data_IF_071983662408
#
_entry.id   IF_071983662408
#
_cell.length_a   1.000
_cell.length_b   1.000
_cell.length_c   1.000
_cell.angle_alpha   90.00
_cell.angle_beta   90.00
_cell.angle_gamma   90.00
#
_symmetry.space_group_name_H-M   'P 1'
#
loop_
_entity.id
_entity.type
_entity.pdbx_description
1 polymer ?
#
# COMPACT_ATOMS: atom_id res chain seq x y z
N UNK A 1 -1.66 -12.22 -35.04
CA UNK A 1 -2.32 -11.30 -34.25
C UNK A 1 -2.47 -12.91 -33.00
N UNK A 2 -1.82 -13.11 -32.35
CA UNK A 2 -1.27 -14.13 -31.19
C UNK A 2 -2.96 -13.94 -30.24
N UNK A 3 -3.69 -15.14 -30.63
CA UNK A 3 -4.86 -15.16 -29.60
C UNK A 3 -4.63 -14.68 -27.77
N UNK A 4 -4.81 -13.72 -27.34
CA UNK A 4 -4.98 -13.26 -25.96
C UNK A 4 -5.10 -14.23 -25.39
N UNK A 5 -4.65 -15.21 -24.63
CA UNK A 5 -5.16 -15.91 -23.54
C UNK A 5 -5.57 -15.43 -22.37
N UNK A 6 -7.21 -15.45 -22.69
CA UNK A 6 -7.92 -14.60 -21.65
C UNK A 6 -7.56 -14.90 -20.10
N UNK A 7 -7.20 -16.26 -19.92
CA UNK A 7 -6.38 -16.87 -18.92
C UNK A 7 -5.45 -16.99 -18.31
N UNK A 8 -4.27 -16.38 -19.04
CA UNK A 8 -3.05 -16.47 -18.75
C UNK A 8 -2.11 -16.36 -17.09
N UNK A 9 -2.49 -17.28 -15.86
CA UNK A 9 -2.44 -16.60 -14.70
C UNK A 9 -0.28 -16.94 -14.09
N UNK A 10 -0.15 -17.61 -15.83
CA UNK A 10 1.60 -17.31 -15.82
C UNK A 10 2.13 -15.95 -14.83
N UNK A 11 1.66 -14.84 -15.09
CA UNK A 11 2.42 -13.75 -14.44
C UNK A 11 2.15 -13.36 -12.93
N UNK A 12 1.21 -13.88 -12.49
CA UNK A 12 0.26 -13.83 -11.40
C UNK A 12 1.13 -14.72 -10.34
N UNK A 13 1.14 -16.44 -10.99
CA UNK A 13 2.12 -17.34 -10.25
C UNK A 13 3.64 -17.12 -9.93
N UNK A 14 4.50 -16.30 -10.92
CA UNK A 14 5.12 -16.05 -11.13
C UNK A 14 5.60 -14.29 -10.16
N UNK A 15 4.95 -13.55 -10.26
CA UNK A 15 4.94 -12.69 -9.08
C UNK A 15 4.69 -13.20 -7.70
N UNK A 16 3.75 -13.88 -7.56
CA UNK A 16 3.76 -14.27 -6.26
C UNK A 16 5.23 -15.91 -5.93
N UNK A 17 5.93 -16.30 -6.93
CA UNK A 17 6.76 -16.86 -6.18
C UNK A 17 7.78 -16.52 -5.85
N UNK A 18 8.22 -14.87 -6.69
CA UNK A 18 8.97 -13.59 -6.08
C UNK A 18 8.66 -13.04 -4.66
N UNK A 19 7.57 -12.91 -4.56
CA UNK A 19 7.06 -12.55 -3.43
C UNK A 19 7.20 -13.35 -1.88
N UNK A 20 7.11 -14.78 -2.16
CA UNK A 20 7.95 -15.86 -1.79
C UNK A 20 9.15 -16.42 -1.27
N UNK A 21 9.82 -15.62 -2.71
CA UNK A 21 11.29 -15.58 -2.35
C UNK A 21 11.56 -14.78 -1.50
N UNK A 22 11.19 -12.97 -1.76
CA UNK A 22 11.13 -12.10 -0.52
C UNK A 22 11.17 -12.03 0.86
N UNK A 23 9.94 -12.81 1.03
CA UNK A 23 9.32 -13.32 2.63
C UNK A 23 9.98 -14.03 3.15
N UNK A 24 11.13 -14.97 2.23
CA UNK A 24 11.50 -15.88 2.76
C UNK A 24 12.89 -16.10 3.70
N UNK A 25 13.59 -14.94 3.65
CA UNK A 25 14.85 -14.45 4.36
C UNK A 25 14.24 -13.74 6.12
N UNK A 26 13.25 -13.23 5.79
CA UNK A 26 12.48 -12.51 7.37
C UNK A 26 12.18 -13.52 8.06
N UNK A 27 11.54 -14.67 7.23
CA UNK A 27 10.94 -15.84 7.89
C UNK A 27 12.00 -17.03 8.12
N UNK A 28 12.73 -17.19 7.95
CA UNK A 28 13.99 -17.99 8.35
C UNK A 28 14.70 -16.94 9.18
N UNK A 29 14.93 -15.95 8.84
CA UNK A 29 15.99 -15.43 10.13
C UNK A 29 14.84 -15.12 11.17
N UNK A 30 13.32 -15.01 11.36
CA UNK A 30 12.32 -15.24 12.38
C UNK A 30 12.24 -16.71 12.83
N UNK A 31 12.45 -17.44 12.17
CA UNK A 31 12.27 -19.03 12.63
C UNK A 31 13.54 -19.27 13.22
N UNK A 32 14.58 -18.98 12.98
CA UNK A 32 16.04 -18.92 13.41
C UNK A 32 16.06 -18.29 15.05
N UNK A 33 15.86 -17.53 14.96
CA UNK A 33 15.66 -16.33 16.50
C UNK A 33 15.06 -17.14 17.32
N UNK A 34 13.84 -17.34 16.50
CA UNK A 34 12.69 -17.48 17.79
C UNK A 34 12.08 -18.70 18.28
N UNK A 35 13.16 -19.55 18.16
CA UNK A 35 13.19 -21.05 18.13
C UNK A 35 12.87 -21.40 19.86
N UNK A 36 12.83 -20.48 20.89
CA UNK A 36 13.13 -20.99 22.51
C UNK A 36 11.57 -19.62 22.81
N UNK A 37 11.41 -19.14 22.11
CA UNK A 37 10.06 -18.23 22.53
C UNK A 37 8.91 -18.63 22.33
N UNK A 38 7.78 -18.20 23.41
CA UNK A 38 6.71 -18.57 23.32
C UNK A 38 5.98 -18.32 22.62
N UNK A 39 4.21 -18.99 22.14
CA UNK A 39 3.50 -18.47 21.06
C UNK A 39 3.78 -17.07 20.59
N UNK A 40 3.43 -16.17 21.82
CA UNK A 40 2.98 -14.93 21.56
C UNK A 40 4.05 -14.23 21.37
N UNK A 41 5.28 -14.29 21.84
CA UNK A 41 6.01 -14.05 21.66
C UNK A 41 6.73 -14.03 20.40
N UNK A 42 6.74 -15.05 19.75
CA UNK A 42 6.99 -15.21 18.79
C UNK A 42 5.87 -14.63 17.31
N UNK A 43 4.27 -14.72 17.35
CA UNK A 43 3.52 -13.90 16.41
C UNK A 43 4.23 -11.99 16.96
N UNK A 44 4.57 -11.99 17.90
CA UNK A 44 4.56 -10.64 18.19
C UNK A 44 5.95 -9.80 17.15
N UNK A 45 6.83 -11.18 17.17
CA UNK A 45 8.30 -10.59 16.70
C UNK A 45 8.07 -10.81 15.02
N UNK A 46 7.20 -11.76 14.79
CA UNK A 46 7.02 -11.58 13.39
C UNK A 46 6.16 -10.35 12.65
N UNK A 47 5.05 -9.82 13.64
CA UNK A 47 3.86 -8.68 13.46
C UNK A 47 5.02 -7.27 13.34
N UNK A 48 6.14 -7.77 14.15
CA UNK A 48 7.03 -6.56 13.85
C UNK A 48 8.34 -6.23 12.56
N UNK A 49 8.32 -7.66 12.34
CA UNK A 49 8.85 -7.69 11.09
C UNK A 49 7.98 -7.35 10.16
N UNK A 50 7.02 -7.80 10.07
CA UNK A 50 6.26 -7.68 9.15
C UNK A 50 6.18 -5.74 9.09
N UNK A 51 5.53 -5.27 9.80
CA UNK A 51 5.45 -3.60 10.74
C UNK A 51 6.31 -3.07 9.64
N UNK A 52 8.10 -3.01 10.21
CA UNK A 52 8.69 -3.21 9.72
C UNK A 52 9.25 -3.03 8.28
N UNK A 53 8.79 -3.85 7.57
CA UNK A 53 8.92 -3.90 6.11
C UNK A 53 8.02 -3.78 5.05
N UNK A 54 6.92 -3.71 5.89
CA UNK A 54 5.65 -2.78 5.61
C UNK A 54 5.69 -1.42 5.50
N UNK A 55 6.65 -0.65 6.92
CA UNK A 55 6.62 0.78 6.51
C UNK A 55 8.01 1.18 5.54
N UNK A 56 9.12 0.47 4.85
CA UNK A 56 9.95 0.41 4.17
C UNK A 56 8.70 0.03 2.20
N UNK A 57 8.13 -0.67 2.50
CA UNK A 57 7.24 -0.81 1.73
C UNK A 57 6.27 0.56 1.36
N UNK A 58 5.93 1.25 2.39
CA UNK A 58 5.04 2.19 2.60
C UNK A 58 5.95 3.13 1.77
N UNK A 59 7.03 3.86 2.58
CA UNK A 59 8.28 4.91 1.74
C UNK A 59 8.56 4.37 0.30
N UNK A 60 8.72 3.21 -0.15
CA UNK A 60 9.27 2.80 -1.54
C UNK A 60 7.84 3.05 -2.39
N UNK A 61 6.75 2.85 -1.85
CA UNK A 61 5.34 3.72 -2.89
C UNK A 61 5.66 5.16 -2.81
N UNK A 62 5.45 5.75 -1.42
CA UNK A 62 6.12 7.47 -1.76
C UNK A 62 6.96 7.48 -2.85
N UNK A 63 8.27 6.94 -2.60
CA UNK A 63 8.98 6.60 -3.74
C UNK A 63 8.89 6.89 -5.47
N UNK A 64 7.96 5.60 -5.52
CA UNK A 64 7.34 5.16 -6.91
C UNK A 64 6.44 6.17 -7.16
N UNK A 65 5.65 7.29 -6.36
CA UNK A 65 5.08 8.01 -6.86
C UNK A 65 5.45 9.40 -6.89
N UNK A 66 6.60 9.85 -6.24
CA UNK A 66 7.44 10.93 -6.42
C UNK A 66 8.92 11.04 -8.15
N UNK A 67 8.77 9.67 -8.23
CA UNK A 67 9.38 9.19 -9.41
C UNK A 67 8.65 9.50 -11.14
N UNK A 68 7.26 9.57 -10.22
CA UNK A 68 6.31 9.33 -11.90
C UNK A 68 6.11 7.77 -12.28
N UNK A 69 6.08 6.86 -11.56
CA UNK A 69 6.51 5.33 -11.96
C UNK A 69 5.56 4.45 -11.45
N UNK A 70 3.96 5.17 -11.55
CA UNK A 70 2.49 4.55 -10.78
C UNK A 70 2.29 4.24 -12.16
N UNK A 71 3.05 4.57 -13.33
CA UNK A 71 2.56 3.45 -14.60
C UNK A 71 3.53 3.09 -15.60
N UNK A 72 4.53 2.52 -15.06
CA UNK A 72 6.11 2.28 -15.78
C UNK A 72 5.37 0.94 -16.22
N UNK A 73 4.63 0.16 -16.31
CA UNK A 73 3.72 -1.14 -16.27
C UNK A 73 2.53 -0.69 -16.84
N UNK A 74 2.03 -1.15 -18.09
CA UNK A 74 0.81 -0.56 -18.25
C UNK A 74 -0.48 -1.53 -17.89
N UNK A 75 0.07 -2.73 -17.57
CA UNK A 75 -0.71 -3.91 -17.48
C UNK A 75 -0.49 -4.30 -15.38
N UNK A 76 -1.26 -4.95 -14.88
CA UNK A 76 -1.44 -5.63 -14.03
C UNK A 76 -1.70 -7.28 -13.97
N UNK A 77 -0.91 -8.03 -13.43
CA UNK A 77 -0.18 -8.53 -12.47
C UNK A 77 1.33 -8.09 -12.63
N UNK A 78 1.21 -8.42 -14.13
CA UNK A 78 2.55 -8.27 -14.43
C UNK A 78 3.31 -6.99 -15.08
N UNK A 79 3.83 -6.90 -16.08
CA UNK A 79 4.23 -5.74 -17.57
C UNK A 79 4.93 -6.34 -18.14
N UNK A 80 3.93 -5.73 -19.07
CA UNK A 80 3.47 -6.41 -20.82
C UNK A 80 3.25 -7.84 -20.79
N UNK A 81 2.17 -8.29 -19.45
CA UNK A 81 2.33 -9.90 -19.77
C UNK A 81 3.63 -11.06 -19.19
N UNK A 82 4.25 -10.23 -18.87
CA UNK A 82 5.32 -11.03 -18.17
C UNK A 82 5.41 -10.58 -16.97
N UNK A 83 6.28 -11.32 -15.74
CA UNK A 83 6.46 -11.32 -14.01
C UNK A 83 7.77 -10.07 -13.92
N UNK A 84 8.26 -9.74 -15.23
CA UNK A 84 9.72 -8.94 -14.69
C UNK A 84 9.82 -8.26 -15.91
N UNK A 85 10.51 -7.12 -15.88
CA UNK A 85 10.80 -5.95 -16.62
C UNK A 85 11.89 -6.75 -17.69
N UNK A 86 12.39 -7.78 -17.50
CA UNK A 86 13.19 -8.21 -18.00
C UNK A 86 12.51 -9.27 -19.38
N UNK A 87 11.59 -9.86 -19.05
CA UNK A 87 10.69 -10.82 -19.88
C UNK A 87 10.25 -9.68 -20.96
N UNK A 88 9.65 -8.43 -20.51
CA UNK A 88 8.91 -7.29 -21.20
C UNK A 88 10.29 -6.22 -22.07
N UNK A 89 11.45 -6.57 -22.11
CA UNK A 89 12.36 -5.53 -22.28
C UNK A 89 12.52 -4.89 -23.89
N UNK A 90 11.34 -6.04 -24.84
CA UNK A 90 11.35 -5.34 -26.38
C UNK A 90 10.37 -4.51 -26.20
N UNK A 91 9.23 -4.61 -25.19
CA UNK A 91 7.75 -3.51 -25.44
C UNK A 91 8.47 -2.20 -24.10
N UNK A 92 9.43 -2.47 -23.81
CA UNK A 92 9.43 -1.05 -22.75
C UNK A 92 10.24 -0.32 -23.26
N UNK A 93 11.72 -0.99 -24.46
CA UNK A 93 12.22 -0.41 -25.38
C UNK A 93 11.33 0.37 -26.34
N UNK A 94 10.45 -0.43 -26.95
CA UNK A 94 9.66 0.48 -27.98
C UNK A 94 8.77 1.40 -27.74
N UNK A 95 8.63 1.04 -25.90
CA UNK A 95 7.54 2.40 -25.50
C UNK A 95 8.21 3.58 -25.26
N UNK A 96 9.34 3.24 -24.74
CA UNK A 96 10.51 4.59 -24.62
C UNK A 96 10.97 5.39 -25.18
N UNK A 97 11.25 4.24 -26.76
CA UNK A 97 11.45 5.14 -28.00
C UNK A 97 10.63 6.06 -28.68
N UNK A 98 9.68 5.58 -28.32
CA UNK A 98 8.43 6.60 -28.35
C UNK A 98 8.35 7.12 -28.07
N UNK A 99 8.52 7.69 -26.83
CA UNK A 99 8.37 8.83 -26.06
C UNK A 99 9.34 8.44 -24.79
N UNK A 100 10.22 8.71 -24.81
CA UNK A 100 11.52 8.76 -24.21
C UNK A 100 11.46 9.49 -22.53
N UNK A 101 10.42 10.69 -22.60
CA UNK A 101 9.91 11.15 -21.32
C UNK A 101 8.72 10.58 -20.64
N UNK A 102 7.78 10.01 -21.26
CA UNK A 102 6.35 9.15 -21.07
C UNK A 102 6.61 8.11 -19.86
N UNK A 103 5.36 7.82 -19.44
CA UNK A 103 5.29 6.76 -18.84
C UNK A 103 5.88 5.63 -18.30
N UNK A 104 6.00 5.05 -19.30
CA UNK A 104 6.90 3.57 -19.72
C UNK A 104 8.35 3.68 -20.02
N UNK A 105 9.19 3.61 -19.29
CA UNK A 105 11.11 4.09 -19.50
C UNK A 105 11.40 2.34 -18.49
N UNK A 106 12.65 1.64 -18.95
CA UNK A 106 13.19 0.94 -18.29
C UNK A 106 13.15 1.28 -16.89
N UNK A 107 14.15 2.16 -16.30
CA UNK A 107 13.72 2.64 -14.80
C UNK A 107 12.09 2.90 -14.11
N UNK A 108 11.31 3.44 -14.90
CA UNK A 108 9.89 3.20 -13.75
C UNK A 108 9.43 1.98 -13.70
N UNK A 109 9.33 1.37 -14.82
CA UNK A 109 8.90 -0.31 -14.98
C UNK A 109 9.68 -1.05 -13.73
N UNK A 110 11.00 -1.17 -13.45
CA UNK A 110 11.62 -1.48 -12.34
C UNK A 110 11.35 -0.43 -10.80
N UNK A 111 11.27 0.49 -10.59
CA UNK A 111 10.39 0.89 -9.64
C UNK A 111 9.70 0.41 -9.45
N UNK A 112 8.39 0.55 -9.94
CA UNK A 112 7.12 -0.35 -9.99
C UNK A 112 6.86 -1.47 -9.82
N UNK A 113 7.62 -2.78 -10.49
CA UNK A 113 7.57 -3.70 -10.62
C UNK A 113 8.37 -4.17 -8.96
N UNK A 114 9.34 -3.65 -8.91
CA UNK A 114 10.03 -3.73 -7.17
C UNK A 114 9.26 -3.42 -6.04
N UNK A 115 8.34 -2.09 -6.18
CA UNK A 115 7.52 -1.76 -5.36
C UNK A 115 6.42 -3.19 -5.03
N UNK A 116 5.61 -3.80 -6.40
CA UNK A 116 4.59 -4.95 -6.68
C UNK A 116 5.37 -6.22 -5.83
N UNK A 117 6.85 -6.49 -6.48
CA UNK A 117 7.20 -7.67 -5.59
C UNK A 117 7.41 -7.45 -4.08
N UNK A 118 7.71 -6.28 -3.45
CA UNK A 118 7.64 -5.92 -1.78
C UNK A 118 6.58 -5.99 -1.34
N UNK A 119 5.76 -5.68 -2.35
CA UNK A 119 4.01 -5.59 -1.51
C UNK A 119 3.61 -7.40 -1.31
N UNK A 120 3.90 -8.20 -2.59
CA UNK A 120 3.25 -9.42 -2.79
C UNK A 120 4.57 -10.27 -1.36
N UNK A 121 5.53 -10.19 -0.93
CA UNK A 121 6.07 -10.37 0.25
C UNK A 121 5.41 -9.60 1.03
N UNK A 122 5.04 -8.65 1.72
CA UNK A 122 4.29 -8.09 2.59
C UNK A 122 3.18 -9.01 2.99
N UNK A 123 2.24 -8.77 2.11
CA UNK A 123 0.99 -10.56 1.60
C UNK A 123 1.22 -11.44 2.26
N UNK A 124 2.72 -12.12 2.29
CA UNK A 124 2.95 -13.97 2.64
C UNK A 124 3.75 -13.55 3.62
N UNK A 125 3.59 -12.25 4.24
CA UNK A 125 4.59 -12.51 5.83
C UNK A 125 3.39 -12.38 6.66
N UNK A 126 1.93 -11.65 6.13
CA UNK A 126 0.91 -11.28 6.76
C UNK A 126 -0.31 -12.70 6.48
N UNK A 127 0.11 -13.39 5.76
CA UNK A 127 -0.81 -14.79 5.57
C UNK A 127 -0.31 -15.43 6.55
N UNK A 128 1.07 -15.37 6.72
CA UNK A 128 2.63 -16.41 7.61
C UNK A 128 1.85 -15.92 9.17
N UNK A 129 1.67 -14.71 9.50
CA UNK A 129 0.84 -14.36 10.23
C UNK A 129 -0.63 -15.03 10.91
N UNK A 130 -1.36 -15.15 9.88
CA UNK A 130 -3.02 -15.41 9.94
C UNK A 130 -2.57 -16.81 10.17
N UNK A 131 -2.02 -17.89 9.28
CA UNK A 131 -1.28 -19.33 9.70
C UNK A 131 -0.96 -19.58 10.59
N UNK A 132 0.17 -19.07 10.71
CA UNK A 132 0.65 -19.37 12.31
C UNK A 132 0.02 -19.32 13.67
N UNK A 133 -1.24 -18.20 13.78
CA UNK A 133 -2.20 -17.77 14.67
C UNK A 133 -3.14 -18.77 14.67
N UNK A 134 -3.63 -19.45 13.82
CA UNK A 134 -4.73 -20.52 13.63
C UNK A 134 -3.92 -21.99 14.12
N UNK A 135 -3.15 -22.40 13.98
CA UNK A 135 -2.32 -23.55 13.44
C UNK A 135 -2.07 -23.50 15.50
N UNK A 136 -1.41 -22.71 15.96
CA UNK A 136 -0.86 -22.74 17.37
C UNK A 136 -1.63 -22.90 18.34
N UNK A 137 -3.35 -21.79 17.97
CA UNK A 137 -4.58 -22.16 18.61
C UNK A 137 -4.87 -23.50 18.43
N UNK A 138 -4.71 -24.22 17.17
CA UNK A 138 -5.55 -25.42 17.32
C UNK A 138 -4.55 -26.15 18.07
N UNK A 139 -3.51 -26.07 18.51
CA UNK A 139 -2.66 -26.96 18.66
C UNK A 139 -3.00 -27.27 20.45
N UNK A 140 -3.03 -26.34 21.03
CA UNK A 140 -3.52 -25.58 22.29
C UNK A 140 -5.21 -26.36 22.59
N UNK A 141 -6.17 -26.40 21.70
CA UNK A 141 -7.47 -27.07 21.56
C UNK A 141 -7.08 -28.47 21.62
N UNK A 142 -6.69 -28.78 20.95
CA UNK A 142 -5.99 -30.47 20.64
C UNK A 142 -5.28 -31.29 21.52
N UNK A 143 -4.39 -30.31 22.33
CA UNK A 143 -3.40 -30.79 23.52
C UNK A 143 -4.99 -30.44 25.40
N UNK A 144 -6.02 -29.99 24.58
CA UNK A 144 -7.39 -29.84 25.84
C UNK A 144 -6.60 -28.69 27.00
N UNK A 145 -5.86 -27.53 26.05
CA UNK A 145 -5.81 -26.67 27.00
C UNK A 145 -6.53 -25.29 26.50
N UNK A 146 -6.68 -24.04 27.67
CA UNK A 146 -7.43 -23.12 27.39
C UNK A 146 -6.98 -22.80 26.12
N UNK A 147 -7.22 -22.32 25.32
CA UNK A 147 -6.45 -21.26 24.48
C UNK A 147 -6.34 -20.42 25.34
N UNK A 148 -4.81 -19.68 24.57
CA UNK A 148 -4.47 -18.10 25.35
C UNK A 148 -5.33 -16.94 24.23
N UNK A 149 -6.09 -16.10 25.17
CA UNK A 149 -6.73 -14.98 24.65
C UNK A 149 -6.11 -14.01 23.82
N UNK A 150 -4.56 -14.06 23.57
CA UNK A 150 -3.58 -13.65 22.65
C UNK A 150 -3.51 -14.35 21.53
N UNK A 151 -4.06 -15.37 21.46
CA UNK A 151 -3.60 -16.38 20.05
C UNK A 151 -5.41 -16.29 19.19
N UNK A 152 -5.83 -15.18 19.59
CA UNK A 152 -7.44 -15.09 19.23
C UNK A 152 -7.36 -14.59 17.55
N UNK A 153 -7.21 -15.70 16.64
CA UNK A 153 -7.14 -15.10 15.24
C UNK A 153 -7.97 -13.98 14.46
N UNK A 154 -8.89 -13.57 14.95
CA UNK A 154 -9.70 -12.24 14.28
C UNK A 154 -9.11 -11.57 13.68
N UNK A 155 -7.68 -11.15 14.63
CA UNK A 155 -7.01 -9.91 14.52
C UNK A 155 -5.90 -10.29 12.83
N UNK A 156 -5.13 -11.22 12.91
CA UNK A 156 -4.89 -11.76 11.71
C UNK A 156 -5.46 -12.24 10.74
N UNK A 157 -6.53 -12.61 11.16
CA UNK A 157 -7.67 -12.66 9.67
C UNK A 157 -8.20 -11.36 9.31
N UNK A 158 -8.52 -10.46 9.89
CA UNK A 158 -8.65 -8.93 9.64
C UNK A 158 -7.62 -8.28 8.89
N UNK A 159 -6.44 -8.29 9.57
CA UNK A 159 -5.24 -7.84 8.55
C UNK A 159 -4.92 -8.44 7.41
N UNK A 160 -5.15 -9.26 7.07
CA UNK A 160 -5.07 -10.38 6.36
C UNK A 160 -6.23 -9.63 4.96
N UNK A 161 -7.44 -9.73 5.45
CA UNK A 161 -7.84 -9.12 4.58
C UNK A 161 -8.25 -7.69 4.40
N UNK A 162 -7.25 -7.03 5.47
CA UNK A 162 -7.30 -5.83 5.10
C UNK A 162 -6.32 -5.50 3.60
N UNK A 163 -4.61 -6.15 3.76
CA UNK A 163 -3.78 -6.24 3.01
C UNK A 163 -4.61 -7.11 1.68
N UNK A 164 -5.59 -7.44 1.32
CA UNK A 164 -5.91 -8.29 0.52
C UNK A 164 -7.42 -6.78 -0.04
N UNK A 165 -7.40 -6.52 0.44
CA UNK A 165 -8.01 -4.67 -0.10
C UNK A 165 -6.90 -3.88 -0.49
N UNK A 166 -5.95 -3.79 0.27
CA UNK A 166 -4.82 -2.63 0.00
C UNK A 166 -4.46 -3.34 -1.51
N UNK A 167 -4.27 -4.72 -1.84
CA UNK A 167 -3.56 -5.18 -3.13
C UNK A 167 -4.35 -4.82 -3.91
N UNK A 168 -5.81 -4.93 -4.01
CA UNK A 168 -7.18 -4.56 -5.05
C UNK A 168 -6.78 -3.33 -5.14
N UNK A 169 -6.97 -2.28 -4.10
CA UNK A 169 -6.54 -1.26 -4.90
C UNK A 169 -5.35 -0.71 -5.52
N UNK A 170 -4.52 -0.97 -5.11
CA UNK A 170 -2.94 -1.06 -6.07
C UNK A 170 -2.99 -1.58 -7.40
N UNK A 171 -3.92 -2.94 -7.50
CA UNK A 171 -4.60 -2.98 -8.68
C UNK A 171 -5.06 -2.00 -9.84
N UNK A 172 -6.13 -1.65 -9.04
CA UNK A 172 -6.92 -0.32 -9.77
C UNK A 172 -6.21 0.75 -9.71
N UNK A 173 -4.78 0.64 -8.87
CA UNK A 173 -4.17 2.01 -9.64
C UNK A 173 -3.90 1.94 -10.90
N UNK A 174 -3.37 1.00 -11.29
CA UNK A 174 -2.58 0.73 -12.88
C UNK A 174 -4.06 0.68 -13.61
N UNK A 175 -4.96 -0.31 -13.66
CA UNK A 175 -5.92 -0.54 -14.48
C UNK A 175 -6.85 0.84 -14.38
N UNK A 176 -6.72 1.52 -14.02
CA UNK A 176 -7.57 2.94 -13.38
C UNK A 176 -6.52 4.16 -13.95
N UNK A 177 -5.72 3.92 -14.47
CA UNK A 177 -4.97 4.99 -14.90
C UNK A 177 -5.03 6.15 -13.86
N UNK A 178 -4.39 6.05 -12.71
CA UNK A 178 -3.72 6.24 -11.42
C UNK A 178 -4.99 7.42 -10.91
N UNK A 179 -6.60 6.80 -11.34
CA UNK A 179 -7.52 7.39 -10.89
C UNK A 179 -7.49 7.91 -9.48
N UNK A 180 -7.27 9.53 -8.91
CA UNK A 180 -7.05 10.24 -8.08
C UNK A 180 -7.52 10.01 -6.45
N UNK A 181 -8.60 8.79 -6.79
CA UNK A 181 -9.44 8.92 -5.45
C UNK A 181 -9.11 7.33 -5.05
N UNK A 182 -8.87 6.57 -6.75
CA UNK A 182 -8.09 5.20 -5.74
C UNK A 182 -6.76 5.87 -5.17
N UNK A 183 -5.62 6.13 -5.76
CA UNK A 183 -4.53 6.17 -5.38
C UNK A 183 -4.53 7.02 -4.23
N UNK A 184 -5.51 7.71 -3.76
CA UNK A 184 -5.29 8.50 -2.18
C UNK A 184 -6.00 7.37 -1.16
N UNK A 185 -7.10 6.26 -1.71
CA UNK A 185 -7.17 5.68 -0.94
C UNK A 185 -6.38 4.15 -0.63
N UNK A 186 -5.57 3.92 -1.82
CA UNK A 186 -4.83 3.22 -1.21
C UNK A 186 -3.42 3.47 -0.54
N UNK A 187 -3.06 5.33 -0.95
CA UNK A 187 -2.22 5.39 0.54
C UNK A 187 -3.07 5.51 1.80
N UNK A 188 -4.15 5.69 1.69
CA UNK A 188 -4.53 5.71 3.08
C UNK A 188 -4.93 4.18 4.07
N UNK A 189 -4.97 3.63 3.16
CA UNK A 189 -5.18 1.81 3.63
C UNK A 189 -3.77 1.83 4.08
N UNK A 190 -2.62 1.34 2.91
CA UNK A 190 -1.40 1.57 3.17
C UNK A 190 -1.00 1.67 4.44
N UNK A 191 -1.08 3.49 5.05
CA UNK A 191 -0.98 4.19 6.10
C UNK A 191 -1.56 2.87 6.83
N UNK A 192 -2.90 3.03 7.08
CA UNK A 192 -3.70 2.18 8.09
C UNK A 192 -3.00 0.89 8.20
N UNK A 193 -2.55 0.29 7.08
CA UNK A 193 -2.29 -1.23 7.27
C UNK A 193 -0.67 -1.18 8.44
N UNK A 194 0.00 0.10 8.83
CA UNK A 194 0.53 0.32 9.72
C UNK A 194 0.24 0.42 11.05
N UNK A 195 -1.27 0.69 11.21
CA UNK A 195 -1.42 0.95 12.56
C UNK A 195 -2.29 -0.65 13.30
N UNK A 196 -2.76 -0.52 11.88
CA UNK A 196 -3.33 -2.13 12.48
C UNK A 196 -1.89 -3.17 12.65
N UNK A 197 -0.87 -3.39 11.91
CA UNK A 197 0.36 -4.04 12.76
C UNK A 197 0.63 -3.77 13.88
N UNK A 198 0.52 -2.39 14.22
CA UNK A 198 1.28 -2.04 15.37
C UNK A 198 0.39 -1.70 16.44
N UNK A 199 -1.24 -2.01 16.47
CA UNK A 199 -2.29 -2.74 17.32
C UNK A 199 -1.99 -4.47 17.72
N UNK A 200 -1.83 -5.15 16.60
CA UNK A 200 -1.67 -6.31 16.36
C UNK A 200 -0.41 -6.86 17.06
N UNK A 201 0.65 -6.06 17.08
CA UNK A 201 1.81 -6.05 17.97
C UNK A 201 2.43 -5.70 19.33
N UNK A 202 0.92 -4.64 19.60
CA UNK A 202 1.25 -4.58 21.31
C UNK A 202 0.25 -5.07 22.01
N UNK A 203 -0.71 -5.89 20.90
CA UNK A 203 -1.54 -7.08 21.69
C UNK A 203 -0.98 -8.32 22.33
N UNK A 204 0.02 -8.62 21.20
CA UNK A 204 0.84 -9.52 21.79
C UNK A 204 1.76 -9.68 22.53
N UNK A 205 2.03 -8.62 22.87
CA UNK A 205 3.10 -8.00 23.97
C UNK A 205 2.05 -8.71 25.60
N UNK A 206 0.92 -8.64 25.43
CA UNK A 206 -0.23 -8.73 26.69
C UNK A 206 0.14 -7.90 27.89
N UNK A 207 0.39 -6.69 27.67
CA UNK A 207 0.64 -5.47 28.69
C UNK A 207 -0.55 -5.13 28.96
N UNK A 208 -0.79 -5.03 30.56
CA UNK A 208 -1.80 -4.83 31.20
C UNK A 208 -2.14 -3.06 30.87
N UNK A 209 -3.71 -3.11 30.41
CA UNK A 209 -4.20 -1.68 30.04
C UNK A 209 -3.63 -0.56 31.40
N UNK A 210 -2.83 0.10 30.69
CA UNK A 210 -2.39 1.61 31.77
C UNK A 210 -4.08 2.31 31.51
N UNK A 211 -4.45 2.94 32.95
CA UNK A 211 -5.31 4.34 32.80
C UNK A 211 -5.22 5.46 32.39
N UNK A 212 -5.49 5.89 31.83
CA UNK A 212 -4.97 7.34 30.45
C UNK A 212 -6.00 8.28 31.23
N UNK A 213 -5.69 9.37 31.33
CA UNK A 213 -6.36 10.46 31.95
C UNK A 213 -7.27 10.75 30.43
N UNK A 214 -8.67 10.88 31.16
CA UNK A 214 -10.03 11.43 30.05
C UNK A 214 -9.45 12.86 28.65
N UNK A 215 -8.93 13.19 29.49
CA UNK A 215 -8.42 14.28 28.95
C UNK A 215 -7.03 14.22 27.41
N UNK A 216 -6.44 13.78 28.53
CA UNK A 216 -5.29 12.58 27.50
C UNK A 216 -5.55 12.19 26.55
N UNK A 217 -6.64 11.60 26.90
CA UNK A 217 -7.31 10.51 25.31
C UNK A 217 -8.27 11.05 24.51
N UNK A 218 -9.23 12.22 24.93
CA UNK A 218 -9.20 12.82 23.94
C UNK A 218 -8.13 13.50 22.64
N UNK A 219 -7.29 14.42 23.60
CA UNK A 219 -6.64 14.60 23.10
C UNK A 219 -5.60 13.52 21.73
N UNK A 220 -5.25 12.74 22.41
CA UNK A 220 -4.60 11.74 21.55
C UNK A 220 -5.31 11.75 20.74
N UNK A 221 -7.12 10.82 20.36
CA UNK A 221 -7.78 10.88 19.30
C UNK A 221 -7.97 11.98 18.80
N UNK A 222 -8.31 12.79 19.02
CA UNK A 222 -8.04 14.23 17.72
C UNK A 222 -6.62 14.50 17.17
N UNK A 223 -6.04 14.36 17.61
CA UNK A 223 -4.23 14.29 16.97
C UNK A 223 -4.47 13.31 15.96
N UNK A 224 -4.89 12.07 16.12
CA UNK A 224 -5.11 10.78 15.55
C UNK A 224 -5.82 11.68 14.01
N UNK A 225 -7.14 11.57 14.61
CA UNK A 225 -8.02 12.50 13.31
C UNK A 225 -7.55 13.14 12.57
N UNK A 226 -7.02 14.60 12.94
CA UNK A 226 -6.25 15.16 12.35
C UNK A 226 -4.94 14.73 11.32
N UNK A 227 -4.30 14.18 12.06
CA UNK A 227 -3.33 13.52 11.10
C UNK A 227 -3.71 12.40 9.90
N UNK A 228 -4.93 11.87 10.23
CA UNK A 228 -5.51 10.83 8.97
C UNK A 228 -5.97 11.85 7.79
N UNK A 229 -6.92 13.05 8.26
CA UNK A 229 -7.42 14.06 7.07
C UNK A 229 -6.11 14.90 6.47
N UNK A 230 -4.85 15.17 7.76
CA UNK A 230 -3.65 15.79 6.54
C UNK A 230 -3.39 14.84 5.58
N UNK A 231 -3.26 13.33 6.10
CA UNK A 231 -2.40 12.29 5.06
C UNK A 231 -3.59 12.23 3.48
N UNK A 232 -5.20 12.27 3.72
CA UNK A 232 -5.91 12.06 3.03
C UNK A 232 -6.03 13.59 2.15
N UNK A 233 -5.70 14.88 2.37
CA UNK A 233 -5.50 15.89 1.75
C UNK A 233 -4.22 15.77 1.12
N UNK A 234 -2.97 15.56 1.63
CA UNK A 234 -2.17 15.43 1.31
C UNK A 234 -1.67 14.69 0.18
N UNK A 235 -2.86 13.64 0.64
CA UNK A 235 -2.70 12.56 -0.81
C UNK A 235 -3.41 13.20 -1.62
N UNK A 236 -4.64 13.44 -1.94
CA UNK A 236 -5.42 14.29 -3.05
C UNK A 236 -4.76 15.00 -3.80
N UNK A 237 -3.73 16.08 -2.70
CA UNK A 237 -2.92 17.06 -3.59
C UNK A 237 -1.94 16.38 -4.73
N UNK A 238 -1.57 15.08 -4.24
CA UNK A 238 -0.30 14.63 -4.50
C UNK A 238 -0.61 14.03 -5.98
N UNK A 239 -2.12 13.38 -5.61
CA UNK A 239 -2.66 12.54 -6.53
C UNK A 239 -3.00 13.03 -7.60
N UNK A 240 -3.87 14.72 -7.54
CA UNK A 240 -4.05 15.38 -8.69
C UNK A 240 -3.08 15.87 -9.67
N UNK A 241 -1.67 16.19 -8.97
CA UNK A 241 -0.50 16.78 -9.24
C UNK A 241 -0.34 18.18 -8.96
N UNK A 242 -1.50 18.72 -7.90
CA UNK A 242 -1.76 20.12 -7.53
C UNK A 242 -0.69 20.61 -6.89
N UNK A 243 0.56 20.16 -6.55
CA UNK A 243 1.87 20.78 -5.84
C UNK A 243 1.95 21.98 -6.39
N UNK A 244 2.43 22.04 -7.98
CA UNK A 244 2.88 23.03 -8.52
C UNK A 244 1.94 24.42 -9.16
N UNK A 245 0.71 23.95 -8.35
CA UNK A 245 -1.04 25.27 -8.90
C UNK A 245 -0.14 26.29 -7.91
N UNK A 246 0.13 26.57 -6.96
CA UNK A 246 0.54 27.81 -6.23
C UNK A 246 2.22 28.23 -6.22
N UNK A 247 2.53 28.58 -6.85
CA UNK A 247 4.23 28.83 -7.14
C UNK A 247 4.59 30.00 -5.69
N UNK A 248 3.87 30.42 -5.09
CA UNK A 248 4.48 31.26 -3.95
C UNK A 248 3.74 30.75 -2.91
N UNK A 249 4.15 31.16 -1.67
CA UNK A 249 3.74 30.77 -0.31
C UNK A 249 4.22 31.96 0.64
N UNK A 250 3.25 32.59 1.24
CA UNK A 250 1.73 31.70 1.80
C UNK A 250 0.68 32.20 0.86
N UNK A 251 0.77 33.13 0.13
CA UNK A 251 0.02 33.28 -0.99
C UNK A 251 -0.18 32.45 -2.30
N UNK A 252 -0.94 32.31 -2.98
CA UNK A 252 -0.83 31.58 -4.38
C UNK A 252 -1.34 32.72 -5.92
N UNK A 253 -0.45 32.55 -6.43
CA UNK A 253 -0.12 34.15 -7.32
C UNK A 253 -0.29 35.24 -6.81
N UNK A 254 0.34 35.74 -5.74
CA UNK A 254 0.24 36.60 -5.28
C UNK A 254 -0.64 37.17 -4.89
N UNK A 255 -2.23 35.90 -4.28
CA UNK A 255 -3.06 36.33 -3.60
C UNK A 255 -3.36 35.64 -2.34
N UNK A 256 -3.99 35.76 -1.11
CA UNK A 256 -4.45 35.47 -0.20
C UNK A 256 -5.57 34.44 -0.43
N UNK A 257 -6.57 34.69 -1.17
CA UNK A 257 -7.79 33.74 -1.59
C UNK A 257 -7.71 33.83 -2.98
N UNK A 258 -6.88 32.97 -3.72
CA UNK A 258 -7.24 32.97 -5.19
C UNK A 258 -8.76 32.38 -5.73
N UNK A 259 -9.14 32.53 -6.87
CA UNK A 259 -10.19 31.77 -7.48
C UNK A 259 -10.56 30.22 -7.17
N UNK A 260 -11.41 30.18 -6.15
CA UNK A 260 -11.66 28.82 -6.04
C UNK A 260 -12.45 28.03 -6.97
N UNK A 261 -11.92 26.88 -7.38
CA UNK A 261 -13.03 25.78 -7.92
C UNK A 261 -13.58 24.90 -7.61
N UNK A 262 -14.52 24.73 -6.94
CA UNK A 262 -14.54 23.04 -6.55
C UNK A 262 -15.10 21.79 -7.21
N UNK A 263 -14.60 21.81 -8.22
CA UNK A 263 -14.86 20.53 -9.20
C UNK A 263 -13.40 20.15 -9.15
N UNK A 264 -12.24 20.70 -8.14
CA UNK A 264 -10.81 20.01 -8.27
C UNK A 264 -11.00 19.34 -6.69
N UNK A 265 -12.27 18.88 -6.00
CA UNK A 265 -12.65 17.92 -5.38
C UNK A 265 -13.89 16.60 -5.59
N UNK A 266 -14.13 16.63 -6.63
CA UNK A 266 -14.85 15.57 -7.35
C UNK A 266 -14.08 14.47 -7.05
N UNK A 267 -14.34 13.70 -6.19
CA UNK A 267 -14.13 12.30 -6.34
C UNK A 267 -13.99 11.29 -7.06
N UNK A 268 -14.79 11.42 -8.32
CA UNK A 268 -15.44 10.60 -8.93
C UNK A 268 -15.02 10.89 -10.58
N UNK A 269 -13.65 11.40 -10.56
CA UNK A 269 -13.20 11.94 -12.21
C UNK A 269 -11.71 11.25 -12.49
N UNK A 270 -11.53 10.99 -13.34
CA UNK A 270 -10.45 10.58 -14.19
C UNK A 270 -9.12 11.98 -13.64
N UNK A 271 -7.72 11.30 -13.60
CA UNK A 271 -7.15 12.20 -13.80
C UNK A 271 -6.94 13.48 -14.24
N UNK A 272 -7.11 14.45 -14.39
CA UNK A 272 -6.76 15.64 -15.22
C UNK A 272 -8.35 16.10 -15.71
N UNK A 273 -9.49 15.30 -15.43
CA UNK A 273 -10.81 15.32 -16.12
C UNK A 273 -11.55 15.49 -15.20
N UNK A 274 -12.43 16.26 -15.67
CA UNK A 274 -14.05 16.80 -15.09
C UNK A 274 -14.93 15.38 -15.02
N UNK A 275 -15.94 15.50 -13.94
CA UNK A 275 -16.97 14.11 -14.25
C UNK A 275 -17.30 14.04 -15.49
N UNK A 276 -17.41 15.45 -16.24
CA UNK A 276 -18.23 15.18 -18.14
C UNK A 276 -16.83 15.04 -19.09
N UNK A 277 -15.71 14.96 -18.64
CA UNK A 277 -14.60 14.19 -19.36
C UNK A 277 -14.54 15.52 -19.96
N UNK A 278 -14.52 17.04 -19.82
CA UNK A 278 -13.51 17.53 -20.35
C UNK A 278 -12.29 17.63 -19.21
N UNK A 279 -11.65 19.07 -19.76
CA UNK A 279 -10.21 19.32 -18.84
C UNK A 279 -10.24 19.63 -17.92
N UNK A 280 -9.45 19.56 -17.24
CA UNK A 280 -9.95 20.22 -15.57
C UNK A 280 -9.30 21.90 -15.43
N UNK A 281 -10.06 22.50 -15.29
CA UNK A 281 -9.73 24.19 -14.76
C UNK A 281 -8.69 24.29 -14.09
N UNK A 282 -7.78 24.93 -14.44
CA UNK A 282 -6.80 25.63 -13.66
C UNK A 282 -6.81 26.08 -12.42
N UNK A 283 -8.14 26.64 -12.10
CA UNK A 283 -8.21 26.88 -10.79
C UNK A 283 -9.09 26.03 -9.86
N UNK A 284 -9.43 24.73 -10.40
CA UNK A 284 -9.37 23.64 -9.81
C UNK A 284 -8.31 23.18 -9.31
N UNK A 285 -6.89 23.34 -9.66
CA UNK A 285 -5.87 22.60 -9.27
C UNK A 285 -5.31 23.16 -8.25
N UNK A 286 -5.86 24.66 -8.25
CA UNK A 286 -5.50 25.88 -7.43
C UNK A 286 -6.08 25.60 -5.95
N UNK A 287 -7.20 25.14 -5.80
CA UNK A 287 -8.56 24.94 -4.79
C UNK A 287 -7.77 23.51 -4.35
N UNK A 288 -6.96 22.68 -4.77
CA UNK A 288 -6.82 21.17 -4.28
C UNK A 288 -5.77 21.73 -3.27
#
# INVERSE_FOLDING_TARGET
MSEVDLYNLAPMFQLMAVGLAVAALPLAWWLWKQRSATPSQRLRALTLITLFVTFDLVLFGAFTRLTDSGLGCPDWPGCYGSATPIGAKVEITAAQTAMPTGPVTHSKAWIEMVHRYLATGVGVLILSLALMTWWLRRQQIRAGQTPDPLLHPVWPWFTLAWVCLQGAFGALTVTMKLFPAIVTLHLMFGVGLLAVLMAQAVRYEGAAARAVPAGLRRGLWLAFVLLWVQIGLGGWVSTNYAVLACPDFPTCHGQWLPAMNWQGFDVWRELGMTPDGQLLPFEALVSI
#
